data_IF_702798400363
#
_entry.id   IF_702798400363
#
_cell.length_a   1.000
_cell.length_b   1.000
_cell.length_c   1.000
_cell.angle_alpha   90.00
_cell.angle_beta   90.00
_cell.angle_gamma   90.00
#
_symmetry.space_group_name_H-M   'P 1'
#
loop_
_entity.id
_entity.type
_entity.pdbx_description
1 polymer ?
#
# COMPACT_ATOMS: atom_id res chain seq x y z
N UNK A 1 14.73 14.17 -17.46
CA UNK A 1 14.84 12.76 -17.47
C UNK A 1 14.24 11.94 -16.23
N UNK A 2 15.12 12.09 -15.20
CA UNK A 2 14.16 10.98 -14.02
C UNK A 2 13.04 10.64 -13.93
N UNK A 3 11.82 12.04 -14.26
CA UNK A 3 10.85 11.79 -14.62
C UNK A 3 10.05 10.53 -15.54
N UNK A 4 11.20 10.61 -16.63
CA UNK A 4 10.29 10.19 -17.77
C UNK A 4 10.87 8.53 -18.09
N UNK A 5 11.92 7.81 -17.17
CA UNK A 5 12.32 7.24 -16.76
C UNK A 5 11.15 6.06 -15.30
N UNK A 6 11.09 6.66 -14.68
CA UNK A 6 10.07 6.41 -13.45
C UNK A 6 8.75 5.67 -14.35
N UNK A 7 8.02 6.56 -15.45
CA UNK A 7 6.68 6.66 -16.15
C UNK A 7 6.94 5.76 -17.33
N UNK A 8 8.15 5.11 -17.73
CA UNK A 8 8.67 4.31 -18.37
C UNK A 8 8.93 2.82 -17.61
N UNK A 9 9.36 2.89 -16.63
CA UNK A 9 9.14 1.68 -15.36
C UNK A 9 7.85 1.25 -14.94
N UNK A 10 7.29 2.18 -15.00
CA UNK A 10 5.32 2.39 -14.43
C UNK A 10 4.48 1.27 -16.07
N UNK A 11 5.04 1.97 -16.89
CA UNK A 11 4.79 1.29 -18.28
C UNK A 11 5.04 -0.06 -18.64
N UNK A 12 6.00 -0.52 -18.33
CA UNK A 12 6.52 -1.95 -18.62
C UNK A 12 6.63 -3.02 -17.71
N UNK A 13 5.85 -2.97 -16.79
CA UNK A 13 5.33 -3.57 -15.50
C UNK A 13 3.90 -4.10 -16.49
N UNK A 14 3.24 -3.45 -16.91
CA UNK A 14 2.22 -3.72 -17.61
C UNK A 14 2.28 -4.77 -18.57
N UNK A 15 3.18 -4.63 -19.40
CA UNK A 15 3.70 -5.27 -20.77
C UNK A 15 3.91 -7.48 -20.37
N UNK A 16 3.86 -7.57 -19.49
CA UNK A 16 4.33 -9.15 -19.53
C UNK A 16 2.91 -10.35 -19.92
N UNK A 17 3.54 -11.32 -20.63
CA UNK A 17 2.31 -12.30 -20.97
C UNK A 17 1.88 -12.81 -19.81
N UNK A 18 2.15 -12.92 -18.31
CA UNK A 18 1.49 -13.47 -17.49
C UNK A 18 -0.03 -12.96 -17.35
N UNK A 19 -1.29 -13.80 -17.42
CA UNK A 19 -2.17 -13.43 -16.72
C UNK A 19 -2.60 -12.86 -15.55
N UNK A 20 -3.39 -11.86 -15.67
CA UNK A 20 -3.32 -10.83 -14.70
C UNK A 20 -5.27 -10.86 -13.85
N UNK A 21 -5.26 -10.83 -12.50
CA UNK A 21 -6.17 -10.94 -11.80
C UNK A 21 -6.45 -9.08 -11.37
N UNK A 22 -7.72 -8.75 -11.50
CA UNK A 22 -7.89 -7.47 -10.49
C UNK A 22 -8.61 -7.97 -9.13
N UNK A 23 -8.10 -7.48 -8.31
CA UNK A 23 -8.86 -7.51 -7.06
C UNK A 23 -9.46 -6.27 -6.48
N UNK A 24 -10.24 -6.19 -5.20
CA UNK A 24 -10.37 -5.23 -4.09
C UNK A 24 -10.42 -5.71 -3.25
N UNK A 25 -9.68 -5.06 -2.08
CA UNK A 25 -9.51 -4.93 -0.65
C UNK A 25 -9.89 -4.17 0.29
N UNK A 26 -10.27 -4.45 0.90
CA UNK A 26 -10.59 -3.22 2.47
C UNK A 26 -9.00 -3.91 3.88
N UNK A 27 -8.77 -2.72 3.90
CA UNK A 27 -7.70 -2.73 5.09
C UNK A 27 -7.92 -2.09 6.21
N UNK A 28 -7.80 -2.71 7.58
CA UNK A 28 -7.71 -2.03 8.59
C UNK A 28 -5.73 -1.77 8.87
N UNK A 29 -5.62 -0.83 9.61
CA UNK A 29 -4.11 -0.58 10.00
C UNK A 29 -4.49 0.26 11.41
N UNK A 30 -3.17 0.17 11.87
CA UNK A 30 -2.83 0.70 13.01
C UNK A 30 -1.57 1.78 13.00
N UNK A 31 -2.15 2.93 12.70
CA UNK A 31 -1.14 3.94 11.41
C UNK A 31 -0.23 5.28 13.08
N UNK A 32 0.79 5.13 13.14
CA UNK A 32 1.67 5.94 13.55
C UNK A 32 2.07 7.46 13.24
N UNK A 33 1.87 8.47 13.69
CA UNK A 33 2.37 9.50 13.01
C UNK A 33 2.53 10.92 14.49
N UNK A 34 3.77 11.52 14.41
CA UNK A 34 3.62 12.64 15.27
C UNK A 34 3.35 12.11 16.80
N UNK A 35 4.02 10.75 17.28
CA UNK A 35 3.57 10.18 18.65
C UNK A 35 2.49 9.94 18.43
N UNK A 36 1.46 10.21 17.61
CA UNK A 36 0.06 9.42 17.68
C UNK A 36 -0.21 8.12 16.76
N UNK A 37 -0.74 7.57 17.81
CA UNK A 37 -1.29 6.06 17.53
C UNK A 37 -2.81 6.35 17.06
N UNK A 38 -3.23 6.01 15.62
CA UNK A 38 -4.84 6.37 14.97
C UNK A 38 -4.81 4.85 14.61
N UNK A 39 -6.40 4.23 15.04
CA UNK A 39 -7.20 3.43 13.83
C UNK A 39 -6.98 3.95 12.70
N UNK A 40 -7.06 3.25 11.66
CA UNK A 40 -7.42 3.14 10.29
C UNK A 40 -8.22 2.00 9.37
N UNK A 41 -9.15 2.66 8.64
CA UNK A 41 -10.04 1.81 7.59
C UNK A 41 -9.57 2.71 6.20
N UNK A 42 -9.48 1.29 5.27
CA UNK A 42 -9.06 1.26 3.75
C UNK A 42 -9.35 0.55 2.85
N UNK A 43 -9.56 0.89 1.67
CA UNK A 43 -10.08 0.49 0.58
C UNK A 43 -8.96 0.12 -0.52
N UNK A 44 -8.81 -0.68 -1.19
CA UNK A 44 -7.95 -1.53 -2.19
C UNK A 44 -8.58 -2.06 -3.50
N UNK A 45 -8.02 -1.01 -4.48
CA UNK A 45 -8.20 -1.52 -6.02
C UNK A 45 -6.47 -2.31 -6.69
N UNK A 46 -7.09 -2.57 -7.00
CA UNK A 46 -5.56 -3.58 -7.98
C UNK A 46 -5.04 -4.47 -8.74
N UNK A 47 -4.11 -4.90 -9.26
CA UNK A 47 -3.63 -5.86 -10.59
C UNK A 47 -2.65 -6.51 -9.99
N UNK A 48 -3.01 -7.79 -10.31
CA UNK A 48 -1.84 -8.89 -9.71
C UNK A 48 -1.14 -9.40 -10.66
N UNK A 49 -0.20 -9.53 -11.02
CA UNK A 49 0.27 -10.46 -12.53
C UNK A 49 1.41 -10.91 -11.84
N UNK A 50 1.52 -12.40 -12.05
CA UNK A 50 2.33 -13.28 -11.22
C UNK A 50 2.91 -13.00 -9.72
N UNK A 51 4.15 -12.38 -9.41
CA UNK A 51 4.75 -12.20 -8.72
C UNK A 51 4.60 -10.71 -7.92
N UNK A 52 4.29 -9.71 -9.08
CA UNK A 52 4.02 -8.28 -9.04
C UNK A 52 2.68 -7.97 -8.97
N UNK A 53 2.39 -6.89 -7.62
CA UNK A 53 0.84 -6.42 -7.11
C UNK A 53 1.41 -4.87 -7.42
N UNK A 54 -0.04 -4.38 -7.83
CA UNK A 54 -0.07 -2.74 -8.20
C UNK A 54 -1.70 -2.71 -7.07
N UNK A 55 -1.86 -1.31 -6.71
CA UNK A 55 -2.83 -0.94 -6.16
C UNK A 55 -3.06 0.32 -6.00
N UNK A 56 -4.21 1.06 -6.10
CA UNK A 56 -4.60 2.41 -5.62
C UNK A 56 -5.62 1.93 -4.25
N UNK A 57 -4.94 2.36 -3.26
CA UNK A 57 -5.31 2.64 -1.55
C UNK A 57 -5.58 4.15 -1.45
N UNK A 58 -6.89 4.28 -0.71
CA UNK A 58 -7.68 5.02 -0.26
C UNK A 58 -7.69 4.49 1.51
N UNK A 59 -7.03 5.35 2.46
CA UNK A 59 -7.24 5.29 3.52
C UNK A 59 -7.93 6.31 4.03
N UNK A 60 -8.42 6.05 5.55
CA UNK A 60 -8.66 7.33 6.63
C UNK A 60 -8.60 6.71 8.06
N UNK A 61 -7.85 7.34 8.72
CA UNK A 61 -7.20 7.12 10.08
C UNK A 61 -8.60 8.41 10.90
N UNK A 62 -8.63 8.17 12.24
CA UNK A 62 -9.18 8.83 13.15
C UNK A 62 -9.02 8.65 14.46
N UNK A 63 -8.35 9.68 15.07
CA UNK A 63 -8.05 9.90 16.45
C UNK A 63 -8.34 10.98 17.15
N UNK A 64 -9.64 11.37 17.75
CA UNK A 64 -10.29 12.31 17.99
C UNK A 64 -10.12 13.71 16.91
N UNK A 65 -9.20 14.77 17.16
CA UNK A 65 -8.83 15.59 16.51
C UNK A 65 -8.19 15.59 15.59
N UNK A 66 -7.47 14.28 15.34
CA UNK A 66 -6.30 14.07 14.20
C UNK A 66 -6.94 12.98 13.57
N UNK A 67 -6.56 13.62 12.14
CA UNK A 67 -7.24 13.13 10.93
C UNK A 67 -6.41 13.10 10.36
N UNK A 68 -6.01 11.84 9.37
CA UNK A 68 -5.69 11.37 8.44
C UNK A 68 -6.12 11.13 7.03
N UNK A 69 -6.23 11.40 6.07
CA UNK A 69 -6.87 11.02 4.87
C UNK A 69 -5.70 10.34 3.85
N UNK A 70 -5.64 9.46 2.84
CA UNK A 70 -4.49 9.37 2.16
C UNK A 70 -4.83 8.54 0.73
N UNK A 71 -4.55 9.31 -0.55
CA UNK A 71 -4.46 8.16 -1.39
C UNK A 71 -3.86 7.79 -1.47
N UNK A 72 -2.60 6.64 -2.12
CA UNK A 72 -1.31 5.99 -2.26
C UNK A 72 -1.68 4.73 -3.20
N UNK A 73 -0.72 4.86 -4.22
CA UNK A 73 -0.31 3.98 -5.39
C UNK A 73 0.70 2.87 -4.42
N UNK A 74 0.40 1.62 -4.53
CA UNK A 74 1.50 0.77 -3.95
C UNK A 74 1.86 -0.03 -5.33
N UNK A 75 3.17 -0.88 -5.23
CA UNK A 75 3.55 -1.70 -6.00
C UNK A 75 4.31 -2.45 -4.69
N UNK A 76 4.41 -3.36 -4.83
CA UNK A 76 4.74 -4.76 -4.13
C UNK A 76 4.86 -6.18 -5.41
N UNK A 77 6.18 -6.25 -4.55
CA UNK A 77 6.99 -7.96 -5.33
C UNK A 77 6.64 -9.23 -4.49
N UNK A 78 6.06 -9.92 -4.76
CA UNK A 78 6.40 -11.16 -3.79
C UNK A 78 8.40 -11.61 -3.82
N UNK A 79 8.53 -11.77 -2.51
CA UNK A 79 9.96 -12.23 -2.15
C UNK A 79 10.09 -14.04 -2.16
N UNK A 80 11.31 -14.22 -2.06
CA UNK A 80 11.33 -15.80 -1.78
C UNK A 80 10.64 -16.62 -2.89
N UNK A 81 10.77 -16.60 -4.34
CA UNK A 81 10.01 -17.35 -4.99
C UNK A 81 10.11 -18.90 -4.85
N UNK A 82 11.38 -19.70 -4.02
CA UNK A 82 11.06 -21.06 -3.67
C UNK A 82 10.26 -21.57 -2.65
N UNK A 83 10.19 -21.32 -1.38
CA UNK A 83 9.07 -20.89 -0.32
C UNK A 83 7.83 -20.72 -0.62
N UNK A 84 7.64 -19.97 -1.22
CA UNK A 84 6.33 -19.57 -2.14
C UNK A 84 5.37 -20.72 -2.80
N UNK A 85 6.52 -21.53 -3.62
CA UNK A 85 5.12 -22.69 -4.29
C UNK A 85 4.68 -23.25 -3.96
N UNK A 86 5.09 -23.52 -2.52
CA UNK A 86 4.39 -24.63 -1.42
C UNK A 86 3.80 -24.30 -0.43
N UNK A 87 4.15 -23.07 0.11
CA UNK A 87 3.66 -22.45 1.01
C UNK A 87 2.74 -21.23 0.71
N UNK A 88 1.35 -21.42 1.51
CA UNK A 88 0.33 -20.68 1.13
C UNK A 88 0.76 -19.05 1.90
N UNK A 89 2.09 -19.27 2.16
CA UNK A 89 2.35 -17.68 2.75
C UNK A 89 3.36 -17.26 1.67
N UNK A 90 3.03 -16.27 1.13
CA UNK A 90 4.20 -15.46 0.13
C UNK A 90 4.34 -14.01 0.89
N UNK A 91 5.89 -13.83 1.10
CA UNK A 91 6.65 -12.23 1.68
C UNK A 91 6.53 -12.02 0.38
N UNK A 92 6.48 -10.22 0.59
CA UNK A 92 6.56 -9.31 -0.27
C UNK A 92 7.12 -7.79 0.02
N UNK A 93 7.70 -7.05 -0.31
CA UNK A 93 8.34 -6.24 0.00
C UNK A 93 7.97 -5.22 -1.84
N UNK A 94 7.89 -3.50 -1.27
CA UNK A 94 7.27 -3.07 -2.46
C UNK A 94 7.63 -1.68 -1.70
N UNK A 95 7.11 -0.68 -2.89
CA UNK A 95 7.06 1.10 -2.74
C UNK A 95 5.69 1.76 -2.36
N UNK A 96 5.74 2.37 -1.51
CA UNK A 96 4.31 3.39 -1.83
C UNK A 96 4.32 4.83 -2.18
N UNK A 97 3.39 5.40 -3.15
CA UNK A 97 3.66 6.74 -3.02
C UNK A 97 2.06 7.51 -3.28
N UNK A 98 2.06 8.66 -2.86
CA UNK A 98 0.87 9.15 -2.86
C UNK A 98 0.52 10.43 -2.00
N UNK A 99 -0.44 11.15 -2.40
CA UNK A 99 -0.77 12.31 -1.39
C UNK A 99 -1.88 11.97 -0.17
N UNK A 100 -0.98 12.62 0.85
CA UNK A 100 -1.66 12.78 2.41
C UNK A 100 -2.48 13.75 2.82
N UNK A 101 -3.35 14.31 3.29
CA UNK A 101 -4.15 15.24 4.11
C UNK A 101 -4.00 15.15 5.86
N UNK A 102 -3.73 16.02 6.35
CA UNK A 102 -3.75 15.66 7.61
C UNK A 102 -4.58 17.12 8.70
N UNK A 103 -5.81 16.80 9.07
CA UNK A 103 -6.33 18.14 9.63
C UNK A 103 -7.28 18.49 8.62
N UNK A 104 -8.86 18.76 8.59
CA UNK A 104 -9.04 19.43 7.17
C UNK A 104 -8.73 20.71 7.18
N UNK A 105 -8.01 20.94 7.40
CA UNK A 105 -7.42 22.52 6.83
C UNK A 105 -6.63 22.23 5.42
N UNK A 106 -6.80 23.17 4.66
CA UNK A 106 -6.73 23.13 2.95
C UNK A 106 -4.40 23.11 3.42
N UNK A 107 -4.04 23.68 4.37
CA UNK A 107 -3.01 23.96 4.37
C UNK A 107 -2.18 22.70 4.62
N UNK A 108 -2.59 21.71 5.23
CA UNK A 108 -1.68 20.47 5.93
C UNK A 108 -2.07 19.08 4.77
N UNK A 109 -1.65 19.53 3.59
CA UNK A 109 -1.43 18.60 2.58
C UNK A 109 -0.53 18.44 1.36
N UNK A 110 0.02 17.09 1.68
CA UNK A 110 0.87 16.58 1.35
C UNK A 110 1.62 15.71 0.21
N UNK A 111 2.90 15.40 0.04
CA UNK A 111 2.65 13.78 -0.63
C UNK A 111 3.61 13.08 -0.10
N UNK A 112 3.75 11.80 -0.28
CA UNK A 112 4.45 10.75 0.59
C UNK A 112 5.29 9.34 -0.21
N UNK A 113 6.39 9.58 0.09
CA UNK A 113 6.94 8.40 -0.98
C UNK A 113 7.57 7.29 0.14
N UNK A 114 7.49 6.03 0.45
CA UNK A 114 7.56 4.98 0.97
C UNK A 114 7.89 3.48 0.92
N UNK A 115 8.65 2.81 1.31
CA UNK A 115 8.51 1.35 1.09
C UNK A 115 7.72 0.21 2.34
N UNK A 116 6.99 -0.34 1.46
CA UNK A 116 6.36 -1.64 1.77
C UNK A 116 6.36 -2.76 2.26
N UNK A 117 6.84 -4.21 3.17
CA UNK A 117 7.08 -5.18 3.66
C UNK A 117 6.05 -6.07 4.26
N UNK A 118 5.50 -7.09 3.64
CA UNK A 118 4.86 -7.80 4.73
C UNK A 118 4.53 -9.66 4.01
N UNK A 119 3.33 -10.48 4.21
CA UNK A 119 3.31 -11.43 4.39
C UNK A 119 1.90 -11.67 4.29
N UNK A 120 1.59 -12.10 2.72
CA UNK A 120 0.30 -12.74 2.10
C UNK A 120 0.20 -13.90 2.90
N UNK A 121 -1.24 -14.41 3.31
CA UNK A 121 -1.79 -15.59 3.27
C UNK A 121 -2.62 -15.95 2.21
N UNK A 122 -2.37 -16.74 1.38
CA UNK A 122 -3.94 -17.16 0.62
C UNK A 122 -4.48 -18.19 1.16
N UNK A 123 -5.94 -17.56 1.04
CA UNK A 123 -6.90 -18.67 2.27
C UNK A 123 -7.72 -19.62 1.18
N UNK A 124 -7.63 -18.90 -0.57
CA UNK A 124 -8.21 -19.74 -1.89
C UNK A 124 -7.91 -19.21 -2.91
N UNK A 125 -7.82 -19.88 -4.20
CA UNK A 125 -7.96 -18.71 -5.53
C UNK A 125 -8.32 -17.49 -5.62
N UNK A 126 -9.26 -16.94 -4.52
CA UNK A 126 -9.99 -15.86 -4.83
C UNK A 126 -9.73 -14.96 -3.54
N UNK A 127 -9.39 -15.44 -2.75
CA UNK A 127 -8.99 -14.55 -1.49
C UNK A 127 -7.86 -14.93 -0.68
N UNK A 128 -7.14 -13.45 -0.17
CA UNK A 128 -5.80 -14.02 0.27
C UNK A 128 -5.79 -12.95 1.67
N UNK A 129 -5.55 -12.88 2.58
CA UNK A 129 -4.96 -12.23 3.66
C UNK A 129 -3.79 -11.79 3.91
N UNK A 130 -3.62 -10.41 3.96
CA UNK A 130 -2.02 -9.53 3.93
C UNK A 130 -2.01 -9.44 5.47
N UNK A 131 -0.54 -9.55 5.61
CA UNK A 131 -0.21 -8.49 7.37
C UNK A 131 0.97 -8.05 6.32
N UNK A 132 0.97 -6.53 6.38
CA UNK A 132 1.79 -5.57 6.41
C UNK A 132 2.43 -4.65 7.26
N UNK A 133 3.41 -3.94 7.26
CA UNK A 133 4.24 -2.52 7.45
C UNK A 133 4.76 -2.06 5.93
N UNK A 134 3.88 -0.84 6.67
CA UNK A 134 4.33 0.61 5.48
C UNK A 134 4.91 1.41 5.98
N UNK A 135 6.27 1.95 5.71
CA UNK A 135 6.77 3.57 6.21
C UNK A 135 6.75 4.30 4.72
N UNK A 136 6.50 5.83 5.73
CA UNK A 136 5.99 6.45 4.55
C UNK A 136 6.85 7.98 5.11
N UNK A 137 7.85 8.52 4.00
CA UNK A 137 8.26 9.51 4.29
C UNK A 137 7.26 10.89 3.62
N UNK A 138 7.06 11.61 4.58
CA UNK A 138 6.21 12.70 4.09
C UNK A 138 6.75 14.00 3.42
N UNK A 139 6.15 14.99 2.75
CA UNK A 139 6.74 16.15 2.11
C UNK A 139 5.56 17.55 1.89
N UNK A 140 6.06 18.28 2.15
CA UNK A 140 5.10 19.75 2.39
C UNK A 140 4.11 19.32 3.10
N UNK A 141 4.09 18.71 4.47
CA UNK A 141 3.28 18.45 5.59
C UNK A 141 3.79 19.05 6.82
N UNK A 142 3.28 19.67 7.51
CA UNK A 142 3.76 20.84 8.44
C UNK A 142 3.80 20.26 9.63
N UNK A 143 3.34 19.70 10.03
CA UNK A 143 3.50 18.04 11.36
C UNK A 143 3.49 17.25 11.28
N UNK A 144 3.78 16.49 10.41
CA UNK A 144 4.24 14.76 9.94
C UNK A 144 5.20 14.92 9.25
N UNK A 145 6.13 14.10 9.50
CA UNK A 145 7.80 13.85 9.14
C UNK A 145 7.56 13.01 8.50
N UNK A 146 6.79 11.74 8.87
CA UNK A 146 6.72 10.49 8.67
C UNK A 146 5.49 9.38 9.16
N UNK A 147 5.13 8.64 8.86
CA UNK A 147 3.72 7.81 8.97
C UNK A 147 4.55 6.36 9.16
N UNK A 148 4.02 5.56 10.35
CA UNK A 148 4.41 4.32 10.26
C UNK A 148 2.91 3.79 10.32
N UNK A 149 2.48 2.45 9.48
CA UNK A 149 1.36 1.92 9.70
C UNK A 149 1.78 0.04 9.45
N UNK A 150 0.93 -0.72 10.37
CA UNK A 150 0.81 -1.63 10.78
C UNK A 150 -0.47 -2.74 9.88
N UNK A 151 -1.07 -3.16 8.67
CA UNK A 151 -1.84 -3.10 7.92
C UNK A 151 -2.21 -4.79 8.17
N UNK A 152 -3.52 -4.87 8.25
CA UNK A 152 -4.55 -6.33 7.91
C UNK A 152 -5.26 -5.93 6.55
N UNK A 153 -4.96 -6.64 5.86
CA UNK A 153 -5.86 -6.75 4.57
C UNK A 153 -6.46 -7.63 3.89
N UNK A 154 -7.92 -7.55 3.60
CA UNK A 154 -8.80 -8.84 2.87
C UNK A 154 -8.62 -8.58 1.01
N UNK A 155 -8.16 -9.19 0.25
CA UNK A 155 -8.57 -9.39 -1.32
C UNK A 155 -9.23 -9.97 -1.24
N UNK A 156 -9.91 -9.34 -2.34
CA UNK A 156 -11.11 -10.68 -3.50
C UNK A 156 -10.40 -10.57 -4.80
N UNK A 157 -10.08 -12.01 -5.53
CA UNK A 157 -9.88 -11.76 -6.86
C UNK A 157 -10.54 -12.08 -7.90
N UNK A 158 -11.05 -11.07 -9.27
CA UNK A 158 -11.97 -11.84 -9.87
C UNK A 158 -11.48 -11.20 -11.27
#
# INVERSE_FOLDING_TARGET
>A
MHKIILLTLLLTSLSFSEKSYSFLGAETSFVNYDSISSPSLGLKYGIQKGMWRSSLNLDYANNGSNKLSSLMLQVDKGILKNFTKKSPFKPHAGFSLGVLQHKNTDTDKGYGLGLNTGVTYLLNEQVDLDLSYRFISTSKMNDIGSINSLNLSLHYFY
#
